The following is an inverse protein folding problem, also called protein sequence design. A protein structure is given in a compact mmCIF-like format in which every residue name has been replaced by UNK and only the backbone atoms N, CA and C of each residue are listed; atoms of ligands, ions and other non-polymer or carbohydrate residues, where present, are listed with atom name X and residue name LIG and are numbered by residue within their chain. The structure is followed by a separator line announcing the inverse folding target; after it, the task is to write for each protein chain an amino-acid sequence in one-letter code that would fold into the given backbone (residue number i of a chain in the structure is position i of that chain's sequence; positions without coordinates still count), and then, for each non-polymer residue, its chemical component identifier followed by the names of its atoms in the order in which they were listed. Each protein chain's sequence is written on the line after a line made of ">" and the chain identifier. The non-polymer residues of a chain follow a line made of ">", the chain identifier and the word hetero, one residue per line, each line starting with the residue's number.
data_IF_369491748088
#
_entry.id   IF_369491748088
#
_cell.length_a   1.000
_cell.length_b   1.000
_cell.length_c   1.000
_cell.angle_alpha   90.00
_cell.angle_beta   90.00
_cell.angle_gamma   90.00
#
_symmetry.space_group_name_H-M   'P 1'
#
loop_
_entity.id
_entity.type
_entity.pdbx_description
1 polymer ?
#
# COMPACT_ATOMS: atom_id res chain seq x y z
N UNK A 1 9.34 -7.47 -20.49
CA UNK A 1 8.65 -7.70 -21.48
C UNK A 1 7.35 -6.43 -21.25
N UNK A 2 6.55 -6.22 -22.27
CA UNK A 2 5.42 -5.08 -22.70
C UNK A 2 4.73 -5.32 -21.10
N UNK A 3 4.31 -6.25 -20.86
CA UNK A 3 3.60 -6.10 -19.18
C UNK A 3 3.73 -5.44 -18.09
N UNK A 4 5.64 -5.83 -17.85
CA UNK A 4 6.51 -4.76 -16.94
C UNK A 4 6.60 -3.67 -17.30
N UNK A 5 6.53 -3.25 -18.53
CA UNK A 5 6.93 -1.70 -19.24
C UNK A 5 5.45 -0.83 -18.69
N UNK A 6 4.41 -1.61 -18.99
CA UNK A 6 2.86 -1.25 -18.48
C UNK A 6 2.95 -0.83 -17.12
N UNK A 7 3.34 -1.86 -16.24
CA UNK A 7 2.93 -1.78 -14.88
C UNK A 7 3.97 -0.72 -14.19
N UNK A 8 5.42 -0.75 -14.90
CA UNK A 8 6.32 0.08 -14.22
C UNK A 8 5.81 1.67 -14.45
N UNK A 9 4.96 2.00 -15.78
CA UNK A 9 4.79 3.15 -16.03
C UNK A 9 3.32 3.80 -15.51
N UNK A 10 2.85 2.97 -14.97
CA UNK A 10 1.53 2.74 -14.16
C UNK A 10 1.89 3.07 -12.63
N UNK A 11 2.63 2.68 -12.11
CA UNK A 11 3.49 2.82 -11.00
C UNK A 11 3.95 4.12 -10.83
N UNK A 12 4.78 4.64 -12.24
CA UNK A 12 4.89 5.60 -11.87
C UNK A 12 4.32 7.30 -12.30
N UNK A 13 2.76 6.72 -12.44
CA UNK A 13 1.91 8.06 -12.64
C UNK A 13 0.77 7.24 -11.00
N UNK A 14 0.78 6.37 -10.49
CA UNK A 14 -0.08 6.35 -9.53
C UNK A 14 0.39 6.56 -8.18
N UNK A 15 1.70 6.05 -8.07
CA UNK A 15 2.24 6.19 -6.64
C UNK A 15 2.35 7.76 -6.12
N UNK A 16 3.02 8.04 -7.13
CA UNK A 16 3.23 9.66 -6.78
C UNK A 16 2.13 10.63 -6.16
N UNK A 17 1.00 10.37 -6.71
CA UNK A 17 -0.68 10.66 -6.68
C UNK A 17 -1.17 10.00 -5.52
N UNK A 18 -0.91 8.65 -5.05
CA UNK A 18 -1.71 8.35 -3.86
C UNK A 18 -0.61 8.85 -2.45
N UNK A 19 0.41 8.80 -2.67
CA UNK A 19 1.11 9.50 -1.55
C UNK A 19 0.92 11.19 -1.27
N UNK A 20 0.39 11.48 -2.49
CA UNK A 20 -0.35 12.65 -2.13
C UNK A 20 -1.33 13.01 -1.61
N UNK A 21 -2.44 12.03 -1.94
CA UNK A 21 -3.64 11.96 -2.14
C UNK A 21 -3.68 11.84 -0.31
N UNK A 22 -2.51 10.74 0.29
CA UNK A 22 -2.61 10.35 1.81
C UNK A 22 -2.25 12.16 2.45
N UNK A 23 -0.96 12.68 1.84
CA UNK A 23 -0.78 13.86 2.32
C UNK A 23 -1.80 14.88 2.50
N UNK A 24 -3.12 15.00 1.95
CA UNK A 24 -4.12 15.83 2.03
C UNK A 24 -4.72 15.80 3.50
N UNK A 25 -4.45 14.48 3.77
CA UNK A 25 -5.40 14.25 5.01
C UNK A 25 -4.11 14.28 6.19
N UNK A 26 -4.45 14.51 6.75
CA UNK A 26 -3.99 15.09 8.44
C UNK A 26 -1.84 14.61 7.98
N UNK A 27 -2.04 15.17 7.01
CA UNK A 27 -0.04 14.66 6.93
C UNK A 27 -0.15 13.41 6.01
N UNK A 28 -0.91 12.54 5.73
CA UNK A 28 -0.78 11.25 5.95
C UNK A 28 -0.36 10.33 7.24
N UNK A 29 -0.34 11.00 7.89
CA UNK A 29 -0.20 10.23 9.20
C UNK A 29 -1.68 9.15 9.40
N UNK A 30 -2.32 9.22 9.32
CA UNK A 30 -3.70 7.99 8.77
C UNK A 30 -3.73 7.88 7.98
N UNK A 31 -5.36 7.09 7.93
CA UNK A 31 -5.77 6.40 6.48
C UNK A 31 -6.59 7.90 4.94
N UNK A 32 -6.57 6.97 4.12
CA UNK A 32 -7.34 7.85 3.22
C UNK A 32 -8.04 9.05 3.16
N UNK A 33 -8.82 8.36 4.29
CA UNK A 33 -10.34 9.43 4.86
C UNK A 33 -10.24 9.65 6.03
N UNK A 34 -9.12 9.97 6.87
CA UNK A 34 -8.33 9.98 7.93
C UNK A 34 -8.50 9.11 9.42
N UNK A 35 -9.24 8.70 9.94
CA UNK A 35 -9.68 8.54 11.47
C UNK A 35 -9.93 6.94 10.96
N UNK A 36 -10.66 6.52 10.32
CA UNK A 36 -11.30 5.50 9.67
C UNK A 36 -10.59 4.15 8.66
N UNK A 37 -9.76 3.58 9.34
CA UNK A 37 -9.85 2.52 7.66
C UNK A 37 -10.68 2.33 7.16
N UNK A 38 -10.59 2.43 5.95
CA UNK A 38 -11.41 2.10 4.53
C UNK A 38 -11.02 1.05 3.41
N UNK A 39 -11.87 0.56 2.67
CA UNK A 39 -11.25 -0.41 1.55
C UNK A 39 -10.06 0.35 0.91
N UNK A 40 -10.23 2.21 0.77
CA UNK A 40 -9.40 2.15 -0.11
C UNK A 40 -7.50 1.92 0.48
N UNK A 41 -7.36 2.00 1.88
CA UNK A 41 -6.21 1.61 2.54
C UNK A 41 -5.99 0.18 2.64
N UNK A 42 -6.88 -0.82 2.68
CA UNK A 42 -6.69 -2.25 2.59
C UNK A 42 -6.74 -2.76 1.07
N UNK A 43 -7.22 -1.63 -0.32
CA UNK A 43 -6.50 -1.99 -1.74
C UNK A 43 -5.37 -1.42 -1.47
N UNK A 44 -4.70 -0.47 -1.15
CA UNK A 44 -3.11 -0.20 -0.65
C UNK A 44 -2.54 -1.10 -0.66
N UNK A 45 -2.61 -1.33 0.87
CA UNK A 45 -2.13 -2.56 0.74
C UNK A 45 -1.87 -4.07 0.27
N UNK A 46 -3.22 -4.24 -0.26
CA UNK A 46 -3.41 -5.53 -0.71
C UNK A 46 -2.90 -5.70 -1.80
N UNK A 47 -3.25 -4.66 -3.02
CA UNK A 47 -2.38 -4.47 -4.36
C UNK A 47 -0.69 -4.08 -4.25
N UNK A 48 -0.30 -3.96 -3.53
CA UNK A 48 0.95 -3.55 -3.47
C UNK A 48 1.52 -4.76 -2.17
N UNK A 49 1.17 -6.23 -2.24
CA UNK A 49 2.02 -6.85 -1.45
C UNK A 49 2.71 -7.49 -2.40
N UNK A 50 2.68 -8.36 -3.97
CA UNK A 50 3.80 -8.34 -4.73
C UNK A 50 4.58 -8.06 -5.16
N UNK A 51 4.51 -6.36 -5.42
CA UNK A 51 5.54 -5.58 -5.94
C UNK A 51 6.61 -5.45 -4.90
N UNK A 52 6.28 -5.51 -3.50
CA UNK A 52 6.97 -5.25 -2.61
C UNK A 52 8.01 -6.86 -2.45
N UNK A 53 6.93 -7.62 -2.59
CA UNK A 53 7.56 -9.10 -2.02
C UNK A 53 8.25 -9.15 -3.76
N UNK A 54 8.56 -8.66 -4.38
CA UNK A 54 9.56 -8.53 -5.41
C UNK A 54 10.84 -7.57 -5.47
N UNK A 55 10.24 -7.02 -4.92
CA UNK A 55 10.72 -4.86 -4.83
C UNK A 55 11.00 -4.76 -3.24
N UNK A 56 11.56 -5.31 -2.26
CA UNK A 56 11.46 -4.78 -1.00
C UNK A 56 11.89 -3.04 -1.33
N UNK A 57 12.58 -2.58 -1.84
CA UNK A 57 12.72 -1.41 -2.33
C UNK A 57 11.91 -0.11 -3.01
N UNK A 58 11.08 -1.23 -3.74
CA UNK A 58 10.02 -0.68 -4.72
C UNK A 58 9.00 0.95 -3.52
N UNK A 59 8.87 0.88 -2.61
CA UNK A 59 8.48 2.14 -1.84
C UNK A 59 8.83 2.97 -1.28
N UNK A 60 10.64 3.05 -1.26
CA UNK A 60 11.47 4.00 -0.42
C UNK A 60 11.47 5.49 -0.41
N UNK A 61 10.90 5.64 -1.82
CA UNK A 61 10.53 7.12 -2.45
C UNK A 61 9.09 7.80 -2.33
N UNK A 62 8.12 6.47 -1.02
CA UNK A 62 6.61 6.67 -1.12
C UNK A 62 6.84 6.52 0.45
N UNK A 63 7.14 7.15 1.62
CA UNK A 63 7.58 7.12 3.05
C UNK A 63 5.66 7.07 3.59
N UNK A 64 4.94 8.03 3.14
CA UNK A 64 4.08 7.99 3.73
C UNK A 64 2.94 6.40 3.55
N UNK A 65 2.70 6.16 2.31
CA UNK A 65 2.60 4.97 1.43
C UNK A 65 2.86 3.72 1.84
N UNK A 66 4.10 3.52 2.41
CA UNK A 66 4.53 2.54 3.72
C UNK A 66 4.12 2.59 5.31
N UNK A 67 4.59 3.03 5.48
CA UNK A 67 3.68 3.82 6.57
C UNK A 67 1.68 3.64 6.76
N UNK A 68 1.72 3.69 5.79
CA UNK A 68 -0.01 3.03 5.81
C UNK A 68 -0.17 2.10 6.03
N UNK A 69 0.85 1.22 4.42
CA UNK A 69 0.74 -0.20 4.65
C UNK A 69 1.17 -1.19 6.15
N UNK A 70 1.80 -0.36 6.89
CA UNK A 70 2.13 -1.14 8.13
C UNK A 70 1.11 -0.86 9.58
N UNK A 71 0.28 0.59 9.23
CA UNK A 71 -1.16 0.77 10.03
C UNK A 71 -1.77 -0.39 9.72
N UNK A 72 -2.07 -0.48 8.57
CA UNK A 72 -3.47 -1.65 7.85
C UNK A 72 -2.71 -3.07 8.36
N UNK A 73 -1.61 -3.28 8.16
CA UNK A 73 -1.28 -4.96 8.91
C UNK A 73 -0.94 -5.13 10.24
N UNK A 74 -0.94 -3.71 11.36
CA UNK A 74 -1.08 -3.63 12.62
C UNK A 74 -2.65 -3.49 13.47
N UNK A 75 -3.64 -2.67 12.01
CA UNK A 75 -4.76 -3.23 12.98
C UNK A 75 -5.37 -4.30 13.16
N UNK A 76 -6.43 -4.17 14.49
CA UNK A 76 -6.57 -5.28 15.39
C UNK A 76 -7.15 -6.31 14.71
N UNK A 77 -8.15 -6.26 13.71
CA UNK A 77 -8.73 -7.06 13.03
C UNK A 77 -7.85 -7.74 11.93
N UNK A 78 -7.08 -7.23 11.43
CA UNK A 78 -6.07 -7.23 10.33
C UNK A 78 -5.04 -8.40 10.45
N UNK A 79 -4.15 -8.08 11.87
CA UNK A 79 -3.06 -8.21 12.11
C UNK A 79 -3.39 -10.42 12.04
N UNK A 80 -4.75 -10.43 13.21
CA UNK A 80 -4.88 -11.57 13.20
C UNK A 80 -5.33 -12.23 11.62
N UNK A 81 -5.72 -11.36 10.97
CA UNK A 81 -6.37 -12.32 9.52
C UNK A 81 -4.77 -12.54 8.76
N UNK A 82 -4.18 -11.80 9.01
CA UNK A 82 -2.39 -11.62 8.00
C UNK A 82 -1.94 -12.77 8.36
N UNK A 83 -1.95 -13.16 10.35
CA UNK A 83 -1.14 -14.35 10.12
C UNK A 83 -1.86 -15.21 10.28
N UNK A 84 -2.67 -15.59 10.14
CA UNK A 84 -3.62 -17.27 9.61
C UNK A 84 -3.68 -17.46 8.08
N UNK A 85 -4.08 -16.83 7.28
CA UNK A 85 -4.40 -16.81 5.70
C UNK A 85 -3.18 -17.85 5.40
N UNK A 86 -3.45 -18.64 4.36
CA UNK A 86 -2.68 -19.74 3.79
C UNK A 86 -1.40 -18.70 2.83
N UNK A 87 0.01 -18.53 2.86
CA UNK A 87 0.67 -18.72 1.97
C UNK A 87 0.19 -18.86 0.73
N UNK A 88 0.16 -17.69 -0.25
CA UNK A 88 -0.01 -18.35 -2.08
C UNK A 88 1.26 -17.19 -2.27
N UNK A 89 1.53 -17.22 -3.69
CA UNK A 89 2.52 -17.03 -4.63
C UNK A 89 1.71 -15.58 -5.23
N UNK A 90 0.47 -15.52 -5.61
CA UNK A 90 -0.29 -14.75 -5.77
C UNK A 90 -1.98 -14.38 -5.04
#
# INVERSE_FOLDING_TARGET
>A
SERRMRFQETCRRILPFLERTLEMQNGGSRFFMGDNMTMADMMCYCALENPMMEDSSFLNSYPKIRALRERVMTHSKMSHYLKKRCRTDF
#
